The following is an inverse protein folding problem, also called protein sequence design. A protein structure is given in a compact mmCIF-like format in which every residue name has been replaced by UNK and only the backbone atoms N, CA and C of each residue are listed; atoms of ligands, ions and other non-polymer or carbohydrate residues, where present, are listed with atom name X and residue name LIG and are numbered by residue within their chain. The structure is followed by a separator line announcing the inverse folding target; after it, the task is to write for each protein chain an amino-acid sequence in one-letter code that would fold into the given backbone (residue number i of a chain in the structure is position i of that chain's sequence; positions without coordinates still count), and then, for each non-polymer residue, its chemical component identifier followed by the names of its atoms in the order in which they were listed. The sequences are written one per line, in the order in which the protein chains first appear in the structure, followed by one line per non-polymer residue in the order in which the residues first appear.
data_IF_455003454808
#
_entry.id   IF_455003454808
#
_cell.length_a   1.000
_cell.length_b   1.000
_cell.length_c   1.000
_cell.angle_alpha   90.00
_cell.angle_beta   90.00
_cell.angle_gamma   90.00
#
_symmetry.space_group_name_H-M   'P 1'
#
loop_
_entity.id
_entity.type
_entity.pdbx_description
1 polymer ?
#
# COMPACT_ATOMS: atom_id res chain seq x y z
N UNK A 1 18.93 -21.00 -48.07
CA UNK A 1 18.39 -19.70 -47.08
C UNK A 1 17.40 -20.57 -46.42
N UNK A 2 17.64 -19.53 -44.86
CA UNK A 2 17.55 -20.51 -44.20
C UNK A 2 15.69 -20.02 -43.88
N UNK A 3 14.67 -21.06 -43.43
CA UNK A 3 13.95 -20.72 -42.61
C UNK A 3 14.07 -20.42 -41.12
N UNK A 4 13.81 -19.09 -41.14
CA UNK A 4 14.09 -18.79 -39.38
C UNK A 4 12.61 -19.00 -38.88
N UNK A 5 12.68 -20.19 -37.75
CA UNK A 5 11.73 -20.28 -36.68
C UNK A 5 11.19 -19.14 -35.63
N UNK A 6 10.19 -19.05 -35.61
CA UNK A 6 9.56 -17.99 -34.43
C UNK A 6 9.44 -18.69 -33.86
N UNK A 7 10.54 -18.83 -32.61
CA UNK A 7 10.50 -19.04 -31.27
C UNK A 7 9.32 -18.38 -30.66
N UNK A 8 8.65 -19.17 -29.88
CA UNK A 8 7.49 -18.52 -29.11
C UNK A 8 7.57 -18.36 -27.18
N UNK A 9 9.00 -18.07 -27.63
CA UNK A 9 9.72 -17.90 -26.20
C UNK A 9 9.03 -16.54 -25.21
N UNK A 10 7.98 -16.69 -24.94
CA UNK A 10 7.57 -15.68 -23.17
C UNK A 10 6.61 -16.10 -22.76
N UNK A 11 5.81 -17.03 -22.63
CA UNK A 11 4.20 -17.15 -21.60
C UNK A 11 4.76 -16.37 -19.83
N UNK A 12 4.65 -15.01 -19.99
CA UNK A 12 4.45 -14.57 -19.05
C UNK A 12 3.39 -14.84 -17.99
N UNK A 13 3.33 -16.20 -17.80
CA UNK A 13 2.47 -16.90 -16.68
C UNK A 13 3.52 -16.39 -15.19
N UNK A 14 2.40 -15.70 -14.73
CA UNK A 14 2.94 -15.45 -13.29
C UNK A 14 2.81 -16.60 -12.57
N UNK A 15 3.53 -17.05 -12.10
CA UNK A 15 3.66 -17.84 -10.96
C UNK A 15 3.06 -17.97 -9.56
N UNK A 16 1.70 -18.22 -9.70
CA UNK A 16 0.77 -18.45 -8.97
C UNK A 16 1.79 -19.38 -7.63
N UNK A 17 2.54 -18.75 -6.99
CA UNK A 17 3.58 -18.92 -6.37
C UNK A 17 3.10 -21.00 -5.93
N UNK A 18 3.12 -21.86 -6.31
CA UNK A 18 2.66 -23.51 -6.05
C UNK A 18 3.01 -23.11 -4.71
N UNK A 19 1.95 -23.32 -3.60
CA UNK A 19 2.46 -24.06 -2.46
C UNK A 19 2.50 -25.32 -2.34
N UNK A 20 4.28 -25.16 -2.66
CA UNK A 20 5.41 -26.98 -2.46
C UNK A 20 5.02 -27.45 -0.71
N UNK A 21 3.85 -27.50 -0.50
CA UNK A 21 3.33 -28.12 1.14
C UNK A 21 3.97 -27.19 2.18
N UNK A 22 4.67 -25.85 2.07
CA UNK A 22 5.02 -24.83 2.68
C UNK A 22 3.83 -23.75 2.98
N UNK A 23 3.50 -23.16 4.65
CA UNK A 23 2.52 -22.34 4.62
C UNK A 23 2.84 -21.01 4.50
N UNK A 24 2.14 -20.11 3.38
CA UNK A 24 2.79 -18.89 3.07
C UNK A 24 2.30 -17.96 3.98
N UNK A 25 3.27 -17.07 4.32
CA UNK A 25 2.46 -15.61 5.24
C UNK A 25 2.38 -14.45 4.56
N UNK A 26 1.24 -13.93 4.63
CA UNK A 26 0.50 -12.60 4.33
C UNK A 26 1.05 -11.70 5.26
N UNK A 27 1.47 -10.52 4.89
CA UNK A 27 1.72 -9.44 5.42
C UNK A 27 0.82 -8.23 5.71
N UNK A 28 0.09 -8.69 6.20
CA UNK A 28 -1.41 -7.92 6.39
C UNK A 28 -1.13 -6.51 6.62
N UNK A 29 -1.49 -5.23 5.66
CA UNK A 29 -0.89 -4.13 5.67
C UNK A 29 0.56 -3.64 5.63
N UNK A 30 1.12 -4.88 5.54
CA UNK A 30 2.53 -5.12 5.72
C UNK A 30 3.16 -4.87 7.00
N UNK A 31 4.45 -4.86 8.12
CA UNK A 31 4.38 -5.09 9.42
C UNK A 31 3.97 -4.09 9.94
N UNK A 32 2.60 -3.85 9.96
CA UNK A 32 1.87 -3.25 10.80
C UNK A 32 1.74 -2.96 12.32
N UNK A 33 2.25 -3.46 13.29
CA UNK A 33 2.50 -3.97 14.00
C UNK A 33 3.81 -3.06 14.55
N UNK A 34 4.73 -2.76 13.95
CA UNK A 34 6.04 -2.06 13.92
C UNK A 34 6.44 -1.01 13.13
N UNK A 35 5.96 -0.48 12.23
CA UNK A 35 5.31 0.50 11.12
C UNK A 35 3.86 0.98 11.13
N UNK A 36 3.72 2.44 10.58
CA UNK A 36 2.21 3.19 10.18
C UNK A 36 1.82 2.16 9.05
N UNK A 37 0.93 1.30 8.70
CA UNK A 37 0.34 0.29 7.99
C UNK A 37 0.52 0.67 6.50
N UNK A 38 0.22 0.13 5.68
CA UNK A 38 0.43 0.60 4.51
C UNK A 38 1.47 1.52 3.78
N UNK A 39 2.61 1.97 4.41
CA UNK A 39 3.55 2.52 4.03
C UNK A 39 4.76 1.42 3.27
N UNK A 40 5.53 2.07 2.58
CA UNK A 40 6.76 1.30 1.81
C UNK A 40 7.67 0.76 3.15
N UNK A 41 8.16 1.66 4.13
CA UNK A 41 8.73 0.95 5.21
C UNK A 41 8.03 -0.31 5.97
N UNK A 42 6.47 -0.27 6.05
CA UNK A 42 5.70 -1.39 6.48
C UNK A 42 5.70 -2.82 5.45
N UNK A 43 5.74 -2.73 4.19
CA UNK A 43 6.07 -3.82 3.53
C UNK A 43 7.51 -3.83 3.61
N UNK A 44 8.45 -3.28 3.24
CA UNK A 44 9.99 -3.77 3.32
C UNK A 44 10.38 -4.20 4.26
N UNK A 45 9.65 -4.07 5.17
CA UNK A 45 10.05 -4.58 6.94
C UNK A 45 9.20 -5.84 6.93
N UNK A 46 7.89 -5.82 6.73
CA UNK A 46 7.79 -7.39 5.98
C UNK A 46 8.58 -8.07 5.78
N UNK A 47 8.64 -7.82 4.05
CA UNK A 47 9.73 -8.60 3.59
C UNK A 47 11.03 -9.22 4.04
N UNK A 48 11.26 -8.13 4.80
CA UNK A 48 12.67 -8.62 5.98
C UNK A 48 12.86 -9.44 6.60
N UNK A 49 11.37 -9.10 7.60
CA UNK A 49 11.12 -10.38 8.27
C UNK A 49 10.74 -11.59 7.67
N UNK A 50 10.97 -11.55 5.88
CA UNK A 50 10.56 -13.05 5.16
C UNK A 50 9.26 -13.73 5.20
N UNK A 51 8.06 -12.51 5.17
CA UNK A 51 6.77 -12.56 4.14
C UNK A 51 6.42 -12.73 3.03
N UNK A 52 5.57 -13.86 2.70
CA UNK A 52 6.11 -14.17 1.16
C UNK A 52 5.14 -13.54 0.27
N UNK A 53 4.21 -12.96 0.80
CA UNK A 53 3.17 -11.37 -0.05
C UNK A 53 3.20 -10.36 1.07
N UNK A 54 3.20 -9.30 0.46
CA UNK A 54 2.19 -8.44 1.26
C UNK A 54 0.80 -7.93 0.64
N UNK A 55 0.32 -7.86 1.24
CA UNK A 55 -1.27 -7.28 1.33
C UNK A 55 -1.60 -5.77 1.62
N UNK A 56 -1.83 -4.99 0.28
CA UNK A 56 -2.32 -3.63 0.38
C UNK A 56 -3.74 -3.55 -0.14
N UNK A 57 -4.67 -3.07 0.56
CA UNK A 57 -5.46 -2.01 0.59
C UNK A 57 -5.34 -0.86 -0.09
N UNK A 58 -6.32 -0.92 -1.22
CA UNK A 58 -6.51 0.06 -2.81
C UNK A 58 -7.37 0.95 -2.29
N UNK A 59 -7.15 2.60 -2.38
CA UNK A 59 -8.46 3.41 -2.71
C UNK A 59 -8.27 4.62 -3.59
N UNK A 60 -9.13 5.34 -4.29
CA UNK A 60 -8.24 6.21 -5.41
C UNK A 60 -8.41 7.67 -5.12
N UNK A 61 -7.32 8.37 -5.59
CA UNK A 61 -7.69 9.48 -5.61
C UNK A 61 -8.38 10.27 -6.62
N UNK A 62 -8.68 11.52 -6.75
CA UNK A 62 -9.14 12.36 -7.56
C UNK A 62 -8.58 12.17 -9.02
N UNK A 63 -7.76 12.15 -8.99
CA UNK A 63 -7.03 11.86 -10.53
C UNK A 63 -6.63 10.38 -10.80
N UNK A 64 -7.50 9.97 -10.31
CA UNK A 64 -7.07 7.89 -10.56
C UNK A 64 -6.34 7.28 -10.58
N UNK A 65 -5.12 7.58 -9.37
CA UNK A 65 -4.21 7.63 -8.74
C UNK A 65 -4.80 6.24 -7.91
N UNK A 66 -4.18 5.04 -7.71
CA UNK A 66 -4.73 3.87 -6.74
C UNK A 66 -3.81 4.37 -5.74
N UNK A 67 -4.17 4.64 -4.27
CA UNK A 67 -2.87 4.55 -3.32
C UNK A 67 -3.28 3.24 -2.11
N UNK A 68 -1.63 3.09 -1.40
CA UNK A 68 -2.30 1.86 -0.40
C UNK A 68 -2.61 2.48 0.93
N UNK A 69 -3.91 2.46 1.11
CA UNK A 69 -4.55 2.45 2.58
C UNK A 69 -5.84 1.81 2.55
N UNK A 70 -6.39 1.78 4.08
CA UNK A 70 -7.19 0.72 4.59
C UNK A 70 -8.81 1.54 4.22
N UNK A 71 -8.62 2.82 4.93
CA UNK A 71 -9.90 3.50 4.69
C UNK A 71 -9.93 4.50 3.83
N UNK A 72 -10.96 4.67 2.87
CA UNK A 72 -10.97 6.34 2.14
C UNK A 72 -10.82 7.56 2.99
N UNK A 73 -11.42 7.54 4.06
CA UNK A 73 -10.92 8.39 5.22
C UNK A 73 -9.93 8.47 6.07
N UNK A 74 -9.19 10.07 6.14
CA UNK A 74 -7.98 10.23 6.01
C UNK A 74 -7.30 10.71 7.44
N UNK A 75 -8.23 10.81 8.55
CA UNK A 75 -8.01 11.50 9.71
C UNK A 75 -7.46 10.59 10.99
N UNK A 76 -7.49 9.34 10.63
CA UNK A 76 -6.91 8.03 11.57
C UNK A 76 -5.89 7.64 11.34
N UNK A 77 -5.18 7.64 10.19
CA UNK A 77 -4.26 7.56 9.87
C UNK A 77 -3.18 8.38 8.99
N UNK A 78 -3.83 9.80 9.11
CA UNK A 78 -2.65 10.56 8.41
C UNK A 78 -2.97 12.21 8.81
N UNK A 79 -2.02 12.78 8.81
CA UNK A 79 -2.12 13.87 9.09
C UNK A 79 -2.46 15.23 8.91
N UNK A 80 -3.66 14.55 7.77
CA UNK A 80 -4.31 15.74 7.05
C UNK A 80 -4.76 17.01 7.85
N UNK A 81 -5.70 16.27 9.48
CA UNK A 81 -6.35 17.79 9.91
C UNK A 81 -5.03 18.66 10.83
N UNK A 82 -3.73 18.38 10.72
CA UNK A 82 -2.80 19.29 10.58
C UNK A 82 -2.18 20.26 9.54
N UNK A 83 -2.62 20.05 8.71
CA UNK A 83 -2.71 20.56 7.01
C UNK A 83 -3.56 22.18 6.89
N UNK A 84 -3.06 23.44 7.23
CA UNK A 84 -4.07 24.68 7.77
C UNK A 84 -4.24 24.35 5.96
N UNK A 85 -3.66 24.06 4.67
CA UNK A 85 -4.25 24.36 3.06
C UNK A 85 -5.46 23.24 2.58
N UNK A 86 -5.54 22.40 4.03
CA UNK A 86 -6.51 21.07 3.95
C UNK A 86 -7.84 21.83 4.56
N UNK A 87 -8.00 22.37 5.72
CA UNK A 87 -8.80 22.53 6.66
C UNK A 87 -10.35 22.77 5.74
N UNK A 88 -10.17 23.73 4.85
CA UNK A 88 -12.25 23.48 3.97
C UNK A 88 -12.38 22.55 3.09
N UNK A 89 -11.44 21.49 3.27
CA UNK A 89 -11.54 20.27 2.53
C UNK A 89 -12.08 19.12 3.57
N UNK A 90 -12.48 19.27 4.79
CA UNK A 90 -13.24 18.71 5.61
C UNK A 90 -15.14 18.60 5.43
N UNK A 91 -15.49 17.19 5.21
CA UNK A 91 -17.06 17.00 4.73
C UNK A 91 -17.76 16.23 5.64
N UNK A 92 -18.75 15.78 4.96
CA UNK A 92 -19.33 14.63 5.51
C UNK A 92 -19.98 13.69 4.43
N UNK A 93 -19.44 12.36 4.59
CA UNK A 93 -20.43 11.49 3.59
C UNK A 93 -20.55 10.25 4.28
N UNK A 94 -21.54 9.36 3.90
CA UNK A 94 -22.36 8.37 3.77
C UNK A 94 -21.29 7.34 3.21
N UNK A 95 -20.51 6.42 4.71
CA UNK A 95 -19.93 5.39 3.63
C UNK A 95 -20.60 3.95 4.62
N UNK A 96 -20.65 2.86 3.90
CA UNK A 96 -21.52 1.55 4.10
C UNK A 96 -23.23 2.15 4.80
N UNK A 97 -23.52 3.24 4.31
CA UNK A 97 -24.77 3.60 5.84
C UNK A 97 -24.71 4.05 6.76
N UNK A 98 -23.09 4.74 7.07
CA UNK A 98 -22.47 5.65 8.29
C UNK A 98 -22.58 6.51 7.79
N UNK A 99 -22.98 7.86 8.41
CA UNK A 99 -22.54 9.24 8.36
C UNK A 99 -21.26 9.48 8.78
N UNK A 100 -20.16 9.72 8.04
CA UNK A 100 -18.90 10.36 8.09
C UNK A 100 -17.74 11.46 8.34
N UNK A 101 -17.40 12.35 9.33
CA UNK A 101 -17.10 13.24 8.58
C UNK A 101 -15.55 13.27 9.09
N UNK A 102 -14.99 14.11 8.20
CA UNK A 102 -13.62 13.75 7.92
C UNK A 102 -12.84 14.58 6.25
N UNK A 103 -12.26 13.62 6.10
CA UNK A 103 -11.22 14.52 4.80
C UNK A 103 -11.02 12.98 3.80
N UNK A 104 -11.61 12.97 2.69
CA UNK A 104 -12.18 11.80 1.68
C UNK A 104 -10.49 11.40 0.80
N UNK A 105 -10.10 10.65 0.29
CA UNK A 105 -9.10 10.41 -0.69
C UNK A 105 -9.65 10.71 -1.95
N UNK A 106 -11.00 10.26 -2.21
CA UNK A 106 -10.95 10.80 -3.51
C UNK A 106 -11.30 12.32 -3.77
N UNK A 107 -11.44 12.98 -2.78
CA UNK A 107 -11.52 14.86 -2.86
C UNK A 107 -9.77 15.22 -3.02
N UNK A 108 -8.96 14.59 -3.03
CA UNK A 108 -7.51 15.02 -3.12
C UNK A 108 -6.73 14.06 -4.36
N UNK A 109 -5.94 14.78 -5.05
CA UNK A 109 -4.79 14.52 -5.95
C UNK A 109 -4.03 13.79 -5.41
N UNK A 110 -3.32 12.71 -6.43
CA UNK A 110 -2.16 12.18 -5.38
C UNK A 110 -0.85 12.80 -5.00
N UNK A 111 -0.76 13.57 -5.41
CA UNK A 111 0.49 14.99 -5.08
C UNK A 111 0.17 15.34 -3.90
N UNK A 112 -1.28 16.09 -3.50
CA UNK A 112 -1.48 16.41 -2.09
C UNK A 112 -1.59 15.07 -0.94
N UNK A 113 -2.03 13.86 -1.59
CA UNK A 113 -1.89 12.61 -1.12
C UNK A 113 -0.59 12.14 -0.39
N UNK A 114 0.33 12.28 -1.42
CA UNK A 114 1.79 12.45 -1.08
C UNK A 114 2.55 13.31 -0.11
N UNK A 115 1.90 14.15 0.11
CA UNK A 115 2.23 15.67 0.55
C UNK A 115 1.80 14.98 2.17
N UNK A 116 0.92 14.38 2.56
CA UNK A 116 0.72 13.93 3.94
C UNK A 116 1.65 12.66 4.75
N UNK A 117 1.77 12.93 5.89
CA UNK A 117 2.05 11.74 6.80
C UNK A 117 1.38 10.78 7.39
N UNK A 118 1.98 9.26 7.07
CA UNK A 118 1.53 8.54 7.87
C UNK A 118 1.08 8.57 8.94
N UNK A 119 0.40 8.02 10.00
CA UNK A 119 0.34 7.86 11.48
C UNK A 119 -0.61 6.55 12.29
N UNK A 120 -0.21 6.05 12.94
CA UNK A 120 -0.60 5.02 13.77
C UNK A 120 -1.61 4.81 14.26
N UNK A 121 -2.60 4.24 13.65
CA UNK A 121 -4.40 4.45 14.09
C UNK A 121 -4.59 3.83 15.40
N UNK A 122 -3.39 3.10 15.79
CA UNK A 122 -3.75 2.22 17.08
C UNK A 122 -2.70 2.82 18.07
N UNK A 123 -2.12 3.57 18.36
CA UNK A 123 -0.68 4.34 18.88
C UNK A 123 -0.80 3.36 20.24
N UNK A 124 -1.79 3.38 21.40
CA UNK A 124 -1.65 2.93 22.46
C UNK A 124 -1.18 1.23 22.46
N UNK A 125 -1.36 0.87 21.50
CA UNK A 125 -0.90 -1.06 21.06
C UNK A 125 0.88 -0.35 20.55
N UNK A 126 0.73 -0.05 19.39
CA UNK A 126 1.57 -0.18 18.38
C UNK A 126 2.95 1.29 18.61
N UNK A 127 2.52 1.63 19.30
CA UNK A 127 3.47 3.20 19.61
C UNK A 127 3.15 4.39 18.73
N UNK A 128 4.26 5.19 18.89
CA UNK A 128 3.83 6.58 17.67
C UNK A 128 5.60 6.62 17.09
N UNK A 129 6.63 5.65 17.39
CA UNK A 129 7.83 6.28 17.04
C UNK A 129 8.07 6.49 15.38
N UNK A 130 6.96 6.06 14.46
CA UNK A 130 7.52 6.44 13.15
C UNK A 130 6.36 7.16 12.34
N UNK A 131 5.37 7.93 13.49
CA UNK A 131 4.45 8.94 12.86
C UNK A 131 5.29 10.24 12.26
N UNK A 132 4.91 10.49 11.20
CA UNK A 132 5.03 11.98 10.80
C UNK A 132 6.31 11.74 9.61
N UNK A 133 6.64 10.86 9.33
CA UNK A 133 8.00 9.70 8.75
C UNK A 133 7.40 9.53 7.45
N UNK A 134 6.56 8.60 6.99
CA UNK A 134 6.38 8.10 5.93
C UNK A 134 5.49 8.55 5.02
N UNK A 135 5.16 8.41 3.72
CA UNK A 135 4.40 9.00 3.05
C UNK A 135 3.36 8.08 2.66
N UNK A 136 1.74 8.19 2.20
CA UNK A 136 1.50 7.33 1.65
C UNK A 136 1.51 7.10 0.28
N UNK A 137 2.02 5.76 -0.16
CA UNK A 137 2.61 5.25 -1.60
C UNK A 137 1.58 5.19 -2.15
N UNK A 138 1.66 5.47 -3.68
CA UNK A 138 0.75 5.16 -5.14
C UNK A 138 1.16 3.69 -5.03
N UNK A 139 -0.01 2.82 -5.96
CA UNK A 139 0.29 1.11 -5.77
C UNK A 139 1.28 0.83 -6.58
N UNK A 140 1.61 1.61 -7.69
CA UNK A 140 2.99 1.66 -8.77
C UNK A 140 4.38 1.61 -7.57
N UNK A 141 4.67 2.29 -7.23
CA UNK A 141 5.79 2.49 -6.02
C UNK A 141 5.98 1.31 -5.18
N UNK A 142 4.32 0.57 -4.62
CA UNK A 142 4.25 -0.80 -3.76
C UNK A 142 4.89 -1.64 -4.81
N UNK A 143 4.19 -1.81 -6.03
CA UNK A 143 4.71 -2.58 -7.20
C UNK A 143 6.80 -2.64 -7.08
N UNK A 144 7.06 -1.25 -7.46
CA UNK A 144 8.53 -1.25 -7.73
C UNK A 144 8.89 -1.65 -6.95
N UNK A 145 8.90 -1.25 -5.02
CA UNK A 145 9.61 -2.43 -4.60
C UNK A 145 9.46 -3.33 -4.32
N UNK A 146 8.58 -4.05 -4.91
CA UNK A 146 8.35 -5.55 -4.53
C UNK A 146 9.43 -6.50 -5.49
N UNK A 147 9.33 -5.38 -6.82
CA UNK A 147 10.57 -6.34 -8.00
C UNK A 147 11.51 -5.75 -7.28
N UNK A 148 11.96 -4.34 -6.49
CA UNK A 148 13.91 -4.43 -6.18
C UNK A 148 13.77 -5.32 -5.33
N UNK A 149 12.92 -5.48 -4.29
CA UNK A 149 13.10 -6.36 -3.12
C UNK A 149 13.23 -8.11 -3.68
N UNK A 150 12.63 -8.71 -4.41
CA UNK A 150 12.36 -9.62 -5.25
C UNK A 150 13.57 -10.26 -6.26
N UNK A 151 14.63 -9.57 -6.52
CA UNK A 151 15.44 -9.11 -6.99
C UNK A 151 17.09 -9.27 -6.20
N UNK A 152 16.91 -8.37 -5.23
CA UNK A 152 17.53 -8.31 -3.80
C UNK A 152 18.17 -9.37 -3.41
N UNK A 153 16.71 -10.06 -3.01
CA UNK A 153 16.48 -11.18 -2.28
C UNK A 153 16.50 -12.69 -2.76
N UNK A 154 16.51 -12.80 -4.50
CA UNK A 154 16.55 -13.79 -5.15
C UNK A 154 15.41 -14.75 -4.68
N UNK A 155 14.01 -14.25 -4.36
CA UNK A 155 13.03 -14.78 -4.38
C UNK A 155 12.05 -14.01 -4.81
N UNK A 156 11.23 -14.80 -5.19
CA UNK A 156 9.47 -14.11 -5.47
C UNK A 156 8.85 -13.76 -4.37
N UNK A 157 8.77 -12.22 -4.10
CA UNK A 157 7.80 -11.82 -3.39
C UNK A 157 6.08 -11.07 -4.03
N UNK A 158 4.85 -11.74 -3.47
CA UNK A 158 3.58 -11.83 -4.27
C UNK A 158 2.98 -10.95 -3.44
N UNK A 159 2.10 -10.21 -4.39
CA UNK A 159 0.91 -8.89 -3.49
C UNK A 159 0.12 -9.92 -3.59
N UNK A 160 -1.30 -8.92 -2.87
CA UNK A 160 -2.54 -9.78 -2.53
C UNK A 160 -3.37 -7.93 -2.23
N UNK A 161 -3.69 -7.47 -3.37
CA UNK A 161 -4.27 -5.94 -3.25
C UNK A 161 -6.05 -6.54 -2.86
N UNK A 162 -6.60 -6.00 -2.26
CA UNK A 162 -8.08 -5.65 -1.80
C UNK A 162 -8.37 -3.98 -2.52
N UNK A 163 -9.58 -4.49 -2.80
CA UNK A 163 -10.46 -3.13 -3.85
C UNK A 163 -11.79 -3.21 -3.13
#
# INVERSE_FOLDING_TARGET
MQRASIDRGLACVHPFVRANGKVQVIAHRGASALRPEHTLAAYQKAIEDGADFIEPDLVMSRDGVLVARHECELSRSTDVATHAAFAARRTGKSIDGMDVEGWFCEDFTFDELRSLRAREPLPELRGRSHDGIHAIPAFDEVVDLLDRESQRLERTIGIIPEL
#
